data_IF_977177756251
#
_entry.id   IF_977177756251
#
_cell.length_a   1.000
_cell.length_b   1.000
_cell.length_c   1.000
_cell.angle_alpha   90.00
_cell.angle_beta   90.00
_cell.angle_gamma   90.00
#
_symmetry.space_group_name_H-M   'P 1'
#
loop_
_entity.id
_entity.type
_entity.pdbx_description
1 polymer ?
#
# COMPACT_ATOMS: atom_id res chain seq x y z
N UNK A 1 12.06 25.30 20.84
CA UNK A 1 12.34 25.24 18.98
C UNK A 1 12.11 23.65 18.97
N UNK A 2 10.27 23.58 18.56
CA UNK A 2 10.03 22.70 18.56
C UNK A 2 10.60 21.58 17.46
N UNK A 3 10.97 20.49 18.11
CA UNK A 3 10.85 19.02 16.68
C UNK A 3 9.84 19.07 16.15
N UNK A 4 9.36 19.00 15.00
CA UNK A 4 8.13 18.51 14.51
C UNK A 4 7.99 17.46 14.03
N UNK A 5 7.56 16.58 14.83
CA UNK A 5 7.32 15.25 13.93
C UNK A 5 5.59 15.08 13.77
N UNK A 6 5.47 13.99 12.34
CA UNK A 6 3.73 13.38 12.33
C UNK A 6 4.18 12.39 11.50
N UNK A 7 2.91 11.55 11.72
CA UNK A 7 2.99 10.53 11.33
C UNK A 7 1.49 10.38 10.87
N UNK A 8 1.54 9.77 8.98
CA UNK A 8 0.06 10.08 8.41
C UNK A 8 0.05 8.95 8.00
N UNK A 9 -1.27 7.97 8.24
CA UNK A 9 -1.70 7.34 7.00
C UNK A 9 -2.79 8.31 6.01
N UNK A 10 -2.54 7.19 4.97
CA UNK A 10 -3.71 8.18 4.04
C UNK A 10 -4.55 6.71 2.95
N UNK A 11 -5.47 7.26 2.34
CA UNK A 11 -5.80 6.32 1.42
C UNK A 11 -6.50 6.86 0.41
N UNK A 12 -6.94 6.26 -0.76
CA UNK A 12 -7.13 6.76 -2.16
C UNK A 12 -6.87 8.26 -2.66
N UNK A 13 -5.11 8.21 -3.10
CA UNK A 13 -4.45 9.26 -3.04
C UNK A 13 -4.78 10.50 -1.99
N UNK A 14 -4.97 9.99 -0.93
CA UNK A 14 -5.26 11.03 0.32
C UNK A 14 -6.68 11.77 0.17
N UNK A 15 -7.38 11.68 -0.73
CA UNK A 15 -8.70 11.46 -0.17
C UNK A 15 -9.15 11.59 1.19
N UNK A 16 -8.75 10.50 1.94
CA UNK A 16 -8.82 10.13 2.97
C UNK A 16 -7.83 10.13 3.82
N UNK A 17 -7.55 10.61 5.04
CA UNK A 17 -6.38 10.62 5.51
C UNK A 17 -6.49 10.36 7.17
N UNK A 18 -5.62 9.73 8.19
CA UNK A 18 -5.71 9.77 9.46
C UNK A 18 -4.55 10.13 9.75
N UNK A 19 -3.90 11.40 10.63
CA UNK A 19 -3.21 12.09 11.15
C UNK A 19 -2.85 11.27 12.73
N UNK A 20 -1.81 10.61 13.13
CA UNK A 20 -1.46 10.01 14.63
C UNK A 20 -1.37 11.31 14.90
N UNK A 21 -2.62 10.70 16.21
CA UNK A 21 -2.79 12.37 16.84
C UNK A 21 -2.11 11.80 18.30
N UNK A 22 -1.58 11.09 19.04
CA UNK A 22 -0.37 11.12 19.78
C UNK A 22 0.87 10.01 19.08
N UNK A 23 1.86 10.49 18.69
CA UNK A 23 3.43 10.26 18.44
C UNK A 23 3.43 8.79 19.10
N UNK A 24 4.23 7.48 18.49
CA UNK A 24 4.16 6.46 19.14
C UNK A 24 5.84 6.91 19.81
N UNK A 25 6.36 6.33 21.17
CA UNK A 25 7.48 6.52 21.44
C UNK A 25 8.72 5.54 21.03
N UNK A 26 8.44 4.94 19.71
CA UNK A 26 9.11 4.46 19.33
C UNK A 26 8.30 4.01 17.44
N UNK A 27 8.92 3.89 16.45
CA UNK A 27 8.88 3.10 15.51
C UNK A 27 10.01 2.15 14.73
N UNK A 28 9.21 1.32 14.72
CA UNK A 28 10.34 -0.02 14.00
C UNK A 28 9.94 -0.38 12.80
N UNK A 29 11.12 -0.14 12.24
CA UNK A 29 11.29 -0.92 10.56
C UNK A 29 11.73 -2.03 10.46
N UNK A 30 11.31 -3.38 10.18
CA UNK A 30 12.07 -4.14 10.01
C UNK A 30 12.07 -4.43 8.83
N UNK A 31 13.68 -4.86 8.27
CA UNK A 31 14.16 -5.42 6.92
C UNK A 31 14.91 -6.96 7.12
N UNK A 32 14.46 -7.68 6.18
CA UNK A 32 14.95 -8.69 6.75
C UNK A 32 15.25 -9.54 5.22
N UNK A 33 16.49 -10.38 5.11
CA UNK A 33 16.86 -11.12 3.94
C UNK A 33 16.38 -11.98 3.32
N UNK A 34 15.83 -12.10 2.09
CA UNK A 34 15.56 -13.52 2.04
C UNK A 34 16.12 -14.52 1.66
N UNK A 35 16.74 -15.67 2.75
CA UNK A 35 17.84 -16.13 2.41
C UNK A 35 17.38 -17.71 2.61
N UNK A 36 17.72 -18.96 2.06
CA UNK A 36 17.91 -20.07 1.71
C UNK A 36 18.85 -20.61 2.36
N UNK A 37 18.88 -21.47 3.48
CA UNK A 37 20.08 -22.06 3.68
C UNK A 37 20.25 -23.47 3.45
N UNK A 38 21.52 -24.28 2.58
CA UNK A 38 21.26 -25.32 2.45
C UNK A 38 22.37 -26.17 3.15
N UNK A 39 21.86 -27.59 3.59
CA UNK A 39 22.90 -27.92 4.12
C UNK A 39 24.13 -28.76 2.95
N UNK A 40 25.14 -28.58 2.93
CA UNK A 40 25.74 -29.83 2.09
C UNK A 40 25.94 -30.84 2.49
N UNK A 41 25.71 -31.77 1.47
CA UNK A 41 25.72 -33.45 1.25
C UNK A 41 27.56 -34.12 0.96
N UNK A 42 28.19 -34.26 1.86
CA UNK A 42 29.63 -34.70 1.53
C UNK A 42 30.92 -34.96 2.56
N UNK A 43 31.67 -35.65 2.59
CA UNK A 43 32.38 -36.59 3.71
C UNK A 43 33.54 -35.48 4.93
N UNK A 44 33.36 -33.94 4.27
CA UNK A 44 33.86 -33.33 4.91
C UNK A 44 32.95 -32.70 6.38
N UNK A 45 32.00 -32.54 5.83
CA UNK A 45 30.60 -31.57 6.34
C UNK A 45 30.08 -32.50 7.79
N UNK A 46 30.33 -33.91 8.18
CA UNK A 46 29.50 -34.31 9.25
C UNK A 46 30.39 -34.53 9.97
N UNK A 47 31.66 -34.00 10.30
CA UNK A 47 32.13 -33.97 11.73
C UNK A 47 31.83 -33.06 12.72
N UNK A 48 31.54 -33.68 14.16
CA UNK A 48 30.84 -32.53 14.62
C UNK A 48 31.53 -31.16 14.83
N UNK A 49 32.61 -31.48 14.89
CA UNK A 49 33.59 -29.93 14.38
C UNK A 49 33.20 -29.09 13.27
N UNK A 50 33.39 -29.44 12.34
CA UNK A 50 32.49 -29.17 11.02
C UNK A 50 30.99 -28.24 11.01
N UNK A 51 29.88 -28.71 12.16
CA UNK A 51 29.12 -28.56 12.32
C UNK A 51 29.18 -27.32 13.27
N UNK A 52 29.74 -27.47 14.38
CA UNK A 52 29.94 -26.64 14.91
C UNK A 52 30.37 -24.93 14.69
N UNK A 53 31.32 -25.37 13.50
CA UNK A 53 32.20 -23.99 12.66
C UNK A 53 30.80 -23.71 11.66
N UNK A 54 29.95 -24.22 11.22
CA UNK A 54 29.43 -23.83 10.46
C UNK A 54 29.33 -23.83 8.63
N UNK A 55 30.56 -24.98 8.64
CA UNK A 55 31.12 -24.97 7.06
C UNK A 55 30.37 -26.30 6.55
N UNK A 56 29.22 -27.14 6.90
CA UNK A 56 28.29 -27.83 6.30
C UNK A 56 27.05 -26.90 5.99
N UNK A 57 26.92 -26.02 5.37
CA UNK A 57 26.14 -24.53 5.45
C UNK A 57 26.47 -23.49 4.43
N UNK A 58 25.63 -23.72 3.54
CA UNK A 58 25.76 -22.66 2.17
C UNK A 58 24.49 -21.43 2.38
N UNK A 59 24.57 -20.07 2.39
CA UNK A 59 23.22 -19.06 2.22
C UNK A 59 23.22 -19.12 1.03
N UNK A 60 22.25 -18.97 0.57
CA UNK A 60 21.57 -18.71 -0.89
C UNK A 60 20.94 -17.36 -0.92
N UNK A 61 21.28 -16.10 -1.22
CA UNK A 61 20.55 -14.77 -1.23
C UNK A 61 19.48 -14.74 -2.12
N UNK A 62 18.10 -14.75 -1.93
CA UNK A 62 17.02 -14.67 -2.59
C UNK A 62 16.51 -12.91 -3.30
N UNK A 63 17.09 -12.42 -2.44
CA UNK A 63 16.40 -10.85 -2.57
C UNK A 63 16.36 -10.59 -0.72
N UNK A 64 15.50 -9.24 -0.84
CA UNK A 64 14.96 -8.26 0.49
C UNK A 64 13.14 -9.12 0.94
N UNK A 65 13.13 -9.23 1.75
CA UNK A 65 11.95 -9.20 2.64
C UNK A 65 11.17 -7.76 2.01
N UNK A 66 9.91 -7.83 2.45
CA UNK A 66 8.93 -6.09 2.22
C UNK A 66 8.93 -5.53 3.27
N UNK A 67 9.64 -4.29 3.71
CA UNK A 67 10.03 -3.67 5.30
C UNK A 67 8.60 -3.43 5.59
N UNK A 68 8.88 -4.31 7.03
CA UNK A 68 7.76 -4.08 7.66
C UNK A 68 7.81 -2.61 8.42
N UNK A 69 6.74 -1.65 8.76
CA UNK A 69 6.74 -0.79 9.99
C UNK A 69 5.66 -0.87 10.92
N UNK A 70 6.21 -1.27 12.32
CA UNK A 70 5.46 -1.34 13.62
C UNK A 70 5.45 0.05 14.58
N UNK A 71 4.82 -0.03 15.77
CA UNK A 71 4.21 0.97 16.45
C UNK A 71 3.13 0.87 17.10
N UNK A 72 3.00 1.13 18.37
CA UNK A 72 2.24 1.26 19.20
C UNK A 72 1.77 2.85 19.86
N UNK A 73 0.51 3.20 19.99
CA UNK A 73 -0.05 4.68 20.71
C UNK A 73 -1.42 4.51 21.34
N UNK A 74 -1.75 5.29 21.48
CA UNK A 74 -3.31 5.33 21.89
C UNK A 74 -4.09 6.57 21.25
N UNK A 75 -5.06 6.41 20.72
CA UNK A 75 -6.11 7.03 19.93
C UNK A 75 -6.46 8.04 21.43
N UNK A 76 -6.68 9.72 21.24
CA UNK A 76 -7.29 9.99 22.58
C UNK A 76 -8.92 10.16 22.98
N UNK A 77 -9.13 10.20 23.72
CA UNK A 77 -10.67 10.07 23.74
C UNK A 77 -11.00 11.76 23.35
N UNK A 78 -12.56 12.00 23.69
CA UNK A 78 -13.19 13.09 23.16
C UNK A 78 -12.72 14.29 24.60
N UNK A 79 -12.82 13.86 25.26
CA UNK A 79 -11.95 14.89 26.89
C UNK A 79 -10.47 15.71 26.34
N UNK A 80 -9.73 14.92 25.35
CA UNK A 80 -9.08 15.89 24.51
C UNK A 80 -9.15 16.57 23.92
N UNK A 81 -10.48 16.61 22.70
CA UNK A 81 -10.66 17.28 21.84
C UNK A 81 -11.47 18.41 22.37
N UNK A 82 -12.03 18.15 23.30
CA UNK A 82 -12.87 19.52 24.64
C UNK A 82 -11.86 20.41 24.58
N UNK A 83 -10.59 20.02 25.14
CA UNK A 83 -9.38 20.57 25.68
C UNK A 83 -8.73 21.18 24.40
N UNK A 84 -9.10 21.09 23.41
CA UNK A 84 -8.10 21.60 22.15
C UNK A 84 -7.09 21.07 21.81
N UNK A 85 -6.51 20.14 22.73
CA UNK A 85 -5.02 19.42 22.94
C UNK A 85 -4.81 18.96 21.09
N UNK A 86 -5.91 18.65 20.35
CA UNK A 86 -5.62 17.87 19.43
C UNK A 86 -5.96 18.63 18.37
N UNK A 87 -5.33 19.23 17.44
CA UNK A 87 -5.82 19.93 16.29
C UNK A 87 -6.71 18.67 15.24
N UNK A 88 -7.50 18.94 14.11
CA UNK A 88 -7.55 17.58 12.99
C UNK A 88 -7.72 16.73 13.49
N UNK A 89 -8.63 16.22 14.57
CA UNK A 89 -9.00 14.60 14.85
C UNK A 89 -10.37 14.29 14.79
N UNK A 90 -10.70 13.54 14.36
CA UNK A 90 -12.40 13.34 14.50
C UNK A 90 -12.51 12.19 15.81
N UNK A 91 -12.36 11.84 16.08
CA UNK A 91 -12.44 10.69 18.01
C UNK A 91 -11.28 9.45 17.58
N UNK A 92 -12.09 9.03 18.90
CA UNK A 92 -10.88 7.69 19.15
C UNK A 92 -11.49 6.45 18.50
N UNK A 93 -13.03 6.24 18.38
CA UNK A 93 -14.13 5.56 17.62
C UNK A 93 -13.73 5.71 16.28
N UNK A 94 -13.46 6.62 15.72
CA UNK A 94 -13.87 6.99 14.28
C UNK A 94 -12.20 6.55 13.80
N UNK A 95 -11.39 6.89 14.62
CA UNK A 95 -10.12 6.29 14.16
C UNK A 95 -9.90 5.09 13.99
N UNK A 96 -10.50 3.82 15.06
CA UNK A 96 -10.39 3.01 15.05
C UNK A 96 -11.30 1.98 13.98
N UNK A 97 -12.81 2.87 13.33
CA UNK A 97 -13.72 2.38 12.26
C UNK A 97 -12.91 2.73 11.05
N UNK A 98 -12.37 4.00 10.80
CA UNK A 98 -11.38 4.05 9.54
C UNK A 98 -10.47 3.03 9.79
N UNK A 99 -9.11 2.38 10.78
CA UNK A 99 -8.28 1.93 10.03
C UNK A 99 -9.08 0.32 9.98
N UNK A 100 -10.45 -0.04 10.82
CA UNK A 100 -11.05 -1.34 10.77
C UNK A 100 -11.42 -1.35 8.95
N UNK A 101 -12.30 -0.22 8.44
CA UNK A 101 -12.53 0.29 7.31
C UNK A 101 -11.50 0.11 6.11
N UNK A 102 -10.06 0.37 6.07
CA UNK A 102 -8.81 0.54 5.12
C UNK A 102 -8.25 -1.09 5.58
N UNK A 103 -8.51 -1.74 6.41
CA UNK A 103 -8.12 -2.94 6.43
C UNK A 103 -9.23 -3.95 5.42
N UNK A 104 -10.17 -3.51 5.53
CA UNK A 104 -11.14 -4.42 5.01
C UNK A 104 -10.96 -4.32 3.15
N UNK A 105 -10.24 -2.68 3.14
CA UNK A 105 -9.76 -2.68 1.29
C UNK A 105 -8.51 -3.27 0.81
N UNK A 106 -9.11 -3.69 -0.22
CA UNK A 106 -7.75 -4.92 -1.16
C UNK A 106 -6.85 -3.43 -1.68
N UNK A 107 -7.11 -2.45 -1.31
CA UNK A 107 -6.29 -1.39 -1.92
C UNK A 107 -5.14 -1.10 -0.66
N UNK A 108 -3.79 -0.37 -1.36
CA UNK A 108 -2.99 -0.15 -0.89
C UNK A 108 -3.17 1.06 -0.15
N UNK A 109 -2.81 1.46 1.42
CA UNK A 109 -2.74 2.62 1.70
C UNK A 109 -1.35 2.97 1.64
N UNK A 110 -1.26 4.77 2.25
CA UNK A 110 0.14 5.38 2.12
C UNK A 110 0.86 5.62 3.86
N UNK A 111 1.41 4.86 3.93
CA UNK A 111 2.72 5.50 4.97
C UNK A 111 3.50 6.41 4.80
N UNK A 112 3.87 7.86 5.87
CA UNK A 112 4.08 8.85 5.31
C UNK A 112 4.61 9.53 6.90
N UNK A 113 5.58 9.32 6.89
CA UNK A 113 6.34 9.76 8.22
C UNK A 113 7.35 10.83 7.56
N UNK A 114 6.88 11.86 8.89
CA UNK A 114 7.58 13.82 8.73
C UNK A 114 8.35 13.91 9.83
N UNK A 115 9.78 14.36 10.07
CA UNK A 115 10.64 14.71 11.19
C UNK A 115 11.21 15.75 10.95
N UNK A 116 11.18 17.04 11.28
CA UNK A 116 11.94 17.90 11.00
C UNK A 116 12.38 18.37 12.29
N UNK A 117 13.90 18.29 12.39
CA UNK A 117 14.93 18.78 13.50
C UNK A 117 15.17 20.52 13.03
N UNK A 118 14.95 21.18 14.11
CA UNK A 118 15.27 22.72 14.65
C UNK A 118 14.11 23.72 13.22
N UNK A 119 13.06 22.90 12.65
CA UNK A 119 12.35 23.37 11.74
C UNK A 119 13.01 24.13 10.20
N UNK A 120 14.49 23.36 10.18
CA UNK A 120 15.18 23.53 8.62
C UNK A 120 14.66 22.35 7.83
N UNK A 121 13.73 22.80 6.73
CA UNK A 121 13.58 22.10 5.80
C UNK A 121 14.67 21.01 5.36
N UNK A 122 15.88 21.40 5.21
CA UNK A 122 17.05 20.51 4.82
C UNK A 122 17.58 19.48 5.94
N UNK A 123 17.16 19.77 7.23
CA UNK A 123 16.82 18.49 8.12
C UNK A 123 16.12 17.95 8.13
N UNK A 124 14.99 17.51 7.17
CA UNK A 124 13.79 16.71 7.41
C UNK A 124 13.92 15.20 7.23
N UNK A 125 13.69 14.40 7.71
CA UNK A 125 13.56 12.92 7.86
C UNK A 125 12.46 12.44 7.33
N UNK A 126 12.01 12.47 6.05
CA UNK A 126 11.24 12.09 5.23
C UNK A 126 10.90 10.90 4.87
N UNK A 127 9.98 10.05 5.42
CA UNK A 127 10.09 8.33 4.57
C UNK A 127 8.28 8.78 4.37
N UNK A 128 7.96 8.26 2.69
CA UNK A 128 6.62 7.80 2.32
C UNK A 128 6.94 6.25 1.52
N UNK A 129 5.81 5.69 1.68
CA UNK A 129 5.67 4.64 0.78
C UNK A 129 4.11 3.77 1.03
N UNK A 130 3.77 3.26 0.11
CA UNK A 130 2.72 2.01 -0.08
C UNK A 130 2.78 1.19 0.31
N UNK A 131 2.04 0.91 1.89
CA UNK A 131 1.58 -0.19 2.69
C UNK A 131 0.12 -0.66 2.51
N UNK A 132 0.66 -2.42 3.23
CA UNK A 132 -1.18 -2.83 3.36
C UNK A 132 -0.51 -3.11 4.90
N UNK A 133 -1.98 -3.21 5.97
CA UNK A 133 -2.32 -3.13 7.30
C UNK A 133 -2.40 -4.81 7.80
N UNK A 134 -1.27 -4.93 7.69
CA UNK A 134 -0.78 -6.34 8.22
C UNK A 134 -1.53 -6.96 9.52
N UNK A 135 -1.35 -6.24 10.61
CA UNK A 135 -2.27 -6.45 11.96
C UNK A 135 -2.56 -5.03 13.06
N UNK A 136 -3.78 -4.86 12.93
CA UNK A 136 -4.29 -4.04 14.46
C UNK A 136 -4.83 -4.43 15.28
N UNK A 137 -4.29 -4.58 16.73
CA UNK A 137 -5.00 -4.68 17.90
C UNK A 137 -5.21 -3.39 18.60
N UNK A 138 -6.55 -3.38 19.12
CA UNK A 138 -6.72 -2.48 19.75
C UNK A 138 -8.09 -2.50 21.02
N UNK A 139 -8.39 -1.50 22.01
CA UNK A 139 -8.62 -1.67 23.13
C UNK A 139 -8.86 -0.70 24.02
N UNK A 140 -10.03 -0.24 24.35
CA UNK A 140 -9.75 0.57 25.80
C UNK A 140 -9.32 0.33 26.78
N UNK A 141 -8.51 1.53 27.50
CA UNK A 141 -7.63 2.04 28.30
C UNK A 141 -8.84 2.23 29.73
N UNK A 142 -8.45 1.29 30.91
CA UNK A 142 -9.55 1.46 31.90
C UNK A 142 -9.47 2.62 32.72
N UNK A 143 -10.75 3.07 32.77
CA UNK A 143 -10.62 4.17 33.37
C UNK A 143 -10.40 5.70 32.55
N UNK A 144 -10.32 5.42 31.49
CA UNK A 144 -10.08 6.84 30.27
C UNK A 144 -11.05 6.25 28.85
N UNK A 145 -11.26 7.45 28.25
CA UNK A 145 -12.21 7.18 26.86
C UNK A 145 -11.04 7.33 25.89
N UNK A 146 -9.84 7.05 26.38
CA UNK A 146 -8.26 6.29 24.94
C UNK A 146 -8.88 5.48 24.37
N UNK A 147 -8.23 4.67 23.37
CA UNK A 147 -8.01 3.62 23.18
C UNK A 147 -6.78 3.05 22.61
N UNK A 148 -6.25 2.39 23.81
CA UNK A 148 -4.57 2.25 22.65
C UNK A 148 -4.84 0.93 21.74
N UNK A 149 -3.16 1.57 20.72
CA UNK A 149 -3.46 0.09 19.64
C UNK A 149 -2.02 -0.27 19.88
N UNK A 150 -1.91 -1.14 18.82
CA UNK A 150 -0.75 -1.31 18.06
C UNK A 150 -0.99 -1.56 16.79
N UNK A 151 -0.21 -1.39 15.67
CA UNK A 151 -0.62 -1.82 14.10
C UNK A 151 0.68 -2.25 13.49
N UNK A 152 0.87 -3.03 12.75
CA UNK A 152 1.87 -3.57 11.85
C UNK A 152 1.49 -3.41 10.60
N UNK A 153 2.29 -2.61 9.71
CA UNK A 153 2.13 -2.19 8.21
C UNK A 153 3.07 -2.86 7.64
N UNK A 154 2.94 -3.62 6.05
CA UNK A 154 4.17 -4.14 5.35
C UNK A 154 4.00 -3.23 4.00
N UNK A 155 5.28 -2.86 3.87
CA UNK A 155 5.58 -2.23 1.99
C UNK A 155 4.60 -2.82 1.11
N UNK A 156 4.27 -2.42 0.55
CA UNK A 156 3.21 -2.90 -0.38
C UNK A 156 4.06 -2.55 -2.01
N UNK A 157 3.97 -3.78 -2.61
CA UNK A 157 4.74 -4.04 -3.88
C UNK A 157 3.74 -4.04 -5.04
N UNK A 158 3.91 -2.99 -6.07
CA UNK A 158 2.53 -3.44 -6.67
C UNK A 158 2.78 -4.21 -7.63
N UNK A 159 2.21 -5.81 -7.64
CA UNK A 159 2.42 -6.22 -8.35
C UNK A 159 1.45 -6.16 -9.99
N UNK A 160 1.98 -5.42 -10.80
CA UNK A 160 1.21 -5.43 -12.24
C UNK A 160 2.28 -5.94 -12.79
N UNK A 161 1.33 -7.15 -14.05
CA UNK A 161 1.80 -7.75 -14.71
C UNK A 161 2.63 -6.99 -15.75
N UNK A 162 3.93 -7.41 -15.63
CA UNK A 162 5.03 -7.13 -16.67
C UNK A 162 4.78 -7.76 -18.01
N UNK A 163 4.56 -6.60 -18.89
CA UNK A 163 4.57 -7.41 -20.36
C UNK A 163 5.72 -8.06 -20.67
N UNK A 164 6.20 -9.36 -20.66
CA UNK A 164 7.32 -9.92 -21.41
C UNK A 164 7.12 -10.05 -22.60
N UNK A 165 8.19 -9.57 -23.29
CA UNK A 165 7.68 -9.51 -25.08
C UNK A 165 9.17 -9.99 -24.94
N UNK A 166 8.98 -11.35 -25.97
CA UNK A 166 10.05 -12.19 -26.70
C UNK A 166 10.47 -11.36 -27.43
N UNK A 167 11.76 -10.88 -27.66
CA UNK A 167 12.32 -10.21 -28.50
C UNK A 167 13.47 -10.80 -29.10
N UNK A 168 13.68 -11.43 -30.58
CA UNK A 168 14.95 -11.95 -30.99
C UNK A 168 16.11 -11.13 -31.44
N UNK A 169 16.67 -11.53 -30.80
CA UNK A 169 18.25 -10.56 -31.50
C UNK A 169 18.67 -10.90 -32.82
N UNK A 170 19.99 -9.77 -33.48
CA UNK A 170 20.27 -9.85 -34.65
C UNK A 170 20.82 -11.66 -35.38
N UNK A 171 20.95 -12.18 -34.08
CA UNK A 171 21.56 -13.54 -34.74
C UNK A 171 20.69 -14.73 -34.28
N UNK A 172 19.02 -14.47 -34.01
CA UNK A 172 18.47 -15.46 -33.64
C UNK A 172 17.87 -16.18 -32.86
N UNK A 173 18.82 -15.10 -31.71
CA UNK A 173 18.17 -15.95 -29.84
C UNK A 173 16.96 -15.07 -29.43
N UNK A 174 16.27 -16.06 -28.53
CA UNK A 174 15.45 -14.87 -27.87
C UNK A 174 15.34 -14.85 -26.57
N UNK A 175 15.32 -13.46 -26.44
CA UNK A 175 15.64 -12.30 -25.40
C UNK A 175 14.43 -12.10 -24.67
N UNK A 176 14.30 -12.32 -23.46
CA UNK A 176 12.90 -11.43 -22.50
C UNK A 176 13.41 -10.62 -22.61
N UNK A 177 12.40 -9.33 -22.48
CA UNK A 177 12.37 -8.00 -22.30
C UNK A 177 11.06 -7.78 -21.49
N UNK A 178 11.42 -7.41 -20.24
CA UNK A 178 10.33 -6.48 -19.40
C UNK A 178 10.42 -5.61 -19.94
N UNK A 179 8.75 -5.53 -20.24
CA UNK A 179 7.90 -3.88 -20.22
C UNK A 179 8.58 -3.20 -19.02
N UNK A 180 8.43 -1.64 -19.42
CA UNK A 180 8.10 -0.72 -18.07
C UNK A 180 7.64 -0.68 -17.10
N UNK A 181 8.33 -0.69 -15.15
CA UNK A 181 7.72 -0.56 -14.20
C UNK A 181 6.31 0.72 -14.14
N UNK A 182 4.81 -0.02 -14.18
CA UNK A 182 3.61 1.48 -14.50
C UNK A 182 4.30 1.94 -13.47
N UNK A 183 3.71 3.29 -14.02
CA UNK A 183 3.60 4.31 -12.69
C UNK A 183 2.67 4.17 -11.27
N UNK A 184 3.53 4.39 -10.16
CA UNK A 184 2.65 4.07 -9.19
C UNK A 184 1.20 4.53 -9.39
N UNK A 185 -0.01 3.81 -9.02
CA UNK A 185 -0.82 4.28 -9.01
C UNK A 185 -2.79 3.77 -7.55
N UNK A 186 -2.58 4.73 -6.88
CA UNK A 186 -2.91 4.17 -5.54
C UNK A 186 -4.43 4.37 -5.42
N UNK A 187 -5.08 5.01 -6.20
CA UNK A 187 -6.74 5.61 -6.77
C UNK A 187 -7.24 3.96 -6.50
N UNK A 188 -8.50 4.25 -5.75
CA UNK A 188 -9.31 3.15 -5.79
C UNK A 188 -10.04 3.42 -7.16
N UNK A 189 -10.22 1.94 -7.92
CA UNK A 189 -10.88 2.18 -8.99
C UNK A 189 -12.50 2.61 -8.21
N UNK A 190 -13.43 3.40 -8.81
CA UNK A 190 -14.52 4.20 -8.37
C UNK A 190 -15.73 2.87 -9.16
N UNK A 191 -17.14 2.23 -8.45
CA UNK A 191 -17.75 1.17 -8.70
C UNK A 191 -18.20 1.92 -10.08
N UNK A 192 -18.52 3.19 -10.45
CA UNK A 192 -19.24 3.68 -11.46
C UNK A 192 -18.80 5.32 -11.18
N UNK A 193 -18.70 5.88 -12.77
CA UNK A 193 -18.63 6.97 -13.13
C UNK A 193 -19.15 7.41 -13.83
N UNK A 194 -19.47 8.75 -13.86
CA UNK A 194 -20.57 9.74 -14.58
C UNK A 194 -19.71 10.42 -15.91
N UNK A 195 -20.15 9.93 -17.19
CA UNK A 195 -19.62 10.39 -18.37
C UNK A 195 -19.42 11.89 -18.57
N UNK A 196 -18.04 12.03 -19.23
CA UNK A 196 -17.95 13.27 -19.50
C UNK A 196 -17.88 13.96 -20.89
N UNK A 197 -17.88 14.68 -21.13
CA UNK A 197 -18.28 15.47 -22.44
C UNK A 197 -16.75 15.25 -23.65
N UNK A 198 -17.60 14.67 -24.61
CA UNK A 198 -16.04 13.62 -25.33
C UNK A 198 -15.94 12.40 -24.77
N UNK A 199 -16.30 11.98 -24.08
CA UNK A 199 -15.89 10.38 -23.36
C UNK A 199 -16.77 8.92 -23.92
N UNK A 200 -15.71 8.42 -24.22
CA UNK A 200 -16.91 6.67 -24.48
C UNK A 200 -16.81 5.68 -24.11
N UNK A 201 -17.24 4.59 -23.97
CA UNK A 201 -17.02 3.41 -23.45
C UNK A 201 -15.15 3.12 -23.17
N UNK A 202 -14.87 3.27 -24.67
CA UNK A 202 -13.66 2.52 -24.81
C UNK A 202 -12.35 3.68 -24.36
N UNK A 203 -12.25 5.07 -23.98
CA UNK A 203 -11.87 5.80 -23.10
C UNK A 203 -11.95 5.56 -22.00
N UNK A 204 -13.40 5.10 -21.06
CA UNK A 204 -13.37 5.12 -20.13
C UNK A 204 -12.82 3.01 -19.46
N UNK A 205 -13.05 2.67 -20.40
CA UNK A 205 -12.13 1.06 -20.45
C UNK A 205 -10.74 1.41 -20.30
N UNK A 206 -10.12 2.07 -21.38
CA UNK A 206 -8.48 2.74 -21.24
C UNK A 206 -7.76 3.14 -19.91
N UNK A 207 -9.09 3.71 -19.23
CA UNK A 207 -8.52 4.87 -17.71
C UNK A 207 -8.73 4.02 -16.66
N UNK A 208 -9.44 3.25 -16.50
CA UNK A 208 -10.23 2.91 -15.51
C UNK A 208 -10.01 1.06 -15.22
N UNK A 209 -10.07 0.15 -16.53
CA UNK A 209 -9.42 -0.79 -16.75
C UNK A 209 -8.36 -1.07 -17.38
N UNK A 210 -7.03 -0.15 -17.79
CA UNK A 210 -5.95 -0.35 -18.52
C UNK A 210 -5.84 -0.76 -20.04
N UNK A 211 -7.53 -1.05 -20.17
CA UNK A 211 -7.58 -2.02 -21.58
C UNK A 211 -8.25 -1.32 -22.33
N UNK A 212 -8.14 -0.75 -23.45
CA UNK A 212 -9.51 -0.60 -24.42
C UNK A 212 -10.34 -1.35 -24.69
N UNK A 213 -9.73 -2.59 -24.90
CA UNK A 213 -10.56 -3.78 -25.01
C UNK A 213 -11.78 -4.62 -24.55
N UNK A 214 -11.53 -3.83 -22.74
CA UNK A 214 -12.38 -4.27 -22.12
C UNK A 214 -13.98 -3.41 -22.03
N UNK A 215 -14.27 -2.01 -23.01
CA UNK A 215 -15.24 -1.48 -23.46
C UNK A 215 -16.76 -2.63 -23.04
N UNK A 216 -16.46 -3.47 -23.85
CA UNK A 216 -17.81 -4.90 -23.68
C UNK A 216 -18.00 -5.11 -22.80
N UNK A 217 -16.92 -5.97 -21.53
CA UNK A 217 -17.31 -6.07 -20.06
C UNK A 217 -18.43 -4.58 -19.69
N UNK A 218 -18.17 -3.26 -20.02
CA UNK A 218 -18.74 -2.44 -19.69
C UNK A 218 -20.22 -2.08 -20.12
N UNK A 219 -20.11 -2.64 -21.47
CA UNK A 219 -21.29 -2.92 -22.21
C UNK A 219 -22.18 -3.66 -21.15
N UNK A 220 -21.47 -4.92 -21.34
CA UNK A 220 -22.70 -6.15 -21.00
C UNK A 220 -23.11 -5.47 -19.26
N UNK A 221 -22.30 -4.52 -18.34
CA UNK A 221 -22.33 -4.70 -17.03
C UNK A 221 -23.55 -3.90 -17.01
N UNK A 222 -23.60 -2.74 -18.10
CA UNK A 222 -24.57 -1.67 -17.65
C UNK A 222 -26.12 -1.57 -19.03
N UNK A 223 -25.93 -2.89 -19.66
CA UNK A 223 -27.04 -3.32 -20.54
C UNK A 223 -27.09 -2.41 -21.95
N UNK A 224 -25.50 -1.75 -22.24
CA UNK A 224 -25.26 -0.82 -23.24
C UNK A 224 -25.22 -1.42 -24.80
N UNK A 225 -26.21 -1.46 -25.53
CA UNK A 225 -26.19 -2.20 -27.16
C UNK A 225 -25.03 -1.23 -27.92
N UNK A 226 -24.81 -1.66 -28.76
CA UNK A 226 -23.40 -1.39 -29.98
C UNK A 226 -23.80 0.21 -30.59
N UNK A 227 -25.45 0.10 -30.57
CA UNK A 227 -25.76 1.01 -30.60
C UNK A 227 -26.01 2.15 -30.19
N UNK A 228 -26.29 1.90 -28.88
CA UNK A 228 -26.08 2.91 -27.91
C UNK A 228 -24.94 3.54 -27.39
N UNK A 229 -23.89 2.31 -27.85
CA UNK A 229 -22.76 2.92 -27.45
C UNK A 229 -21.98 3.92 -27.93
N UNK A 230 -22.66 4.21 -29.37
CA UNK A 230 -22.17 5.39 -30.06
C UNK A 230 -22.56 6.95 -29.96
N UNK A 231 -24.02 6.49 -29.45
CA UNK A 231 -24.60 7.98 -28.73
C UNK A 231 -24.82 8.06 -27.34
N UNK A 232 -23.59 8.05 -26.22
CA UNK A 232 -24.08 7.91 -24.78
C UNK A 232 -24.20 9.37 -24.17
N UNK A 233 -25.38 9.44 -23.70
CA UNK A 233 -25.68 11.20 -23.15
C UNK A 233 -24.26 11.36 -21.96
N UNK A 234 -24.16 12.73 -22.24
CA UNK A 234 -22.96 13.34 -21.19
C UNK A 234 -24.18 13.02 -20.05
N UNK A 235 -23.59 12.66 -18.51
CA UNK A 235 -23.82 12.77 -17.69
C UNK A 235 -24.59 11.63 -17.09
N UNK A 236 -24.47 10.44 -17.94
CA UNK A 236 -25.14 8.81 -17.77
C UNK A 236 -24.12 8.66 -16.70
N UNK A 237 -24.16 7.76 -15.61
CA UNK A 237 -23.60 6.57 -14.46
C UNK A 237 -23.50 5.64 -15.19
N UNK A 238 -22.24 5.38 -15.33
CA UNK A 238 -21.73 4.09 -16.14
C UNK A 238 -21.42 2.98 -14.97
N UNK A 239 -21.51 1.88 -14.52
CA UNK A 239 -20.73 1.00 -13.58
C UNK A 239 -19.59 0.66 -14.36
N UNK A 240 -18.11 0.42 -13.22
CA UNK A 240 -17.35 -0.40 -13.94
C UNK A 240 -17.26 -1.96 -13.15
N UNK A 241 -16.59 -2.60 -14.20
CA UNK A 241 -16.44 -4.29 -14.01
C UNK A 241 -14.99 -4.09 -12.49
N UNK A 242 -15.70 -4.83 -11.54
CA UNK A 242 -14.55 -4.68 -10.19
C UNK A 242 -14.12 -6.38 -10.78
N UNK A 243 -12.82 -6.26 -10.07
CA UNK A 243 -11.75 -7.42 -10.29
C UNK A 243 -11.95 -8.67 -9.11
#
# INVERSE_FOLDING_TARGET
MSENHSILLSFNNKAENLRIPVLPDKIDFGEKGKIRTFDMVGNVGHSEEARALGFNQANVYQGRELTSVSFSSFFPGESYKEARRIQQYNGAKEAVEQIQYWMSRKEPKRFTYEGSKYGHERDTFFITFPVSIESFNWGPRAGSDDIEYSITLRRYEFYAARKATIVTDANGNQKIVLGAKPRLDERVRPDSVELQPGENLVILAKRWLGDTGRYREIMELNGITAAQAKNLTVGMVIRLPQD
#
